data_IF_669743990050
#
_entry.id   IF_669743990050
#
_cell.length_a   1.000
_cell.length_b   1.000
_cell.length_c   1.000
_cell.angle_alpha   90.00
_cell.angle_beta   90.00
_cell.angle_gamma   90.00
#
_symmetry.space_group_name_H-M   'P 1'
#
loop_
_entity.id
_entity.type
_entity.pdbx_description
1 polymer ?
#
# COMPACT_ATOMS: atom_id res chain seq x y z
N UNK A 1 0.63 7.66 -36.33
CA UNK A 1 0.87 8.13 -35.06
C UNK A 1 0.54 7.05 -33.81
N UNK A 2 0.50 5.99 -33.97
CA UNK A 2 0.14 5.02 -32.70
C UNK A 2 1.10 4.15 -31.73
N UNK A 3 2.51 4.23 -32.23
CA UNK A 3 3.49 3.44 -31.43
C UNK A 3 3.76 4.29 -29.90
N UNK A 4 3.50 5.58 -29.94
CA UNK A 4 3.87 6.54 -28.74
C UNK A 4 2.89 6.29 -27.51
N UNK A 5 1.03 6.34 -27.45
CA UNK A 5 0.43 5.52 -26.88
C UNK A 5 0.66 4.16 -25.99
N UNK A 6 1.01 3.05 -26.77
CA UNK A 6 0.85 1.83 -26.39
C UNK A 6 2.13 1.54 -25.26
N UNK A 7 3.39 2.62 -25.83
CA UNK A 7 4.44 1.70 -24.57
C UNK A 7 4.43 2.35 -23.38
N UNK A 8 3.25 3.77 -23.04
CA UNK A 8 3.46 4.58 -22.03
C UNK A 8 2.06 3.79 -21.23
N UNK A 9 1.29 2.80 -22.05
CA UNK A 9 0.10 2.41 -21.04
C UNK A 9 0.56 1.00 -20.67
N UNK A 10 1.76 0.24 -21.31
CA UNK A 10 2.39 -0.87 -21.10
C UNK A 10 3.66 -0.43 -19.59
N UNK A 11 4.03 0.53 -19.47
CA UNK A 11 4.86 1.00 -18.62
C UNK A 11 3.70 1.18 -16.92
N UNK A 12 2.56 1.95 -17.58
CA UNK A 12 2.13 2.49 -16.23
C UNK A 12 1.21 0.95 -16.28
N UNK A 13 1.30 0.15 -16.68
CA UNK A 13 0.28 -1.18 -16.10
C UNK A 13 1.30 -1.91 -15.49
N UNK A 14 2.75 -2.06 -15.68
CA UNK A 14 3.84 -2.67 -15.21
C UNK A 14 4.43 -1.48 -13.90
N UNK A 15 4.13 -0.16 -13.56
CA UNK A 15 4.43 0.23 -12.42
C UNK A 15 3.69 -0.14 -11.56
N UNK A 16 2.17 -0.08 -12.00
CA UNK A 16 0.93 -0.63 -10.99
C UNK A 16 1.55 -1.96 -10.84
N UNK A 17 1.67 -2.99 -11.22
CA UNK A 17 2.12 -4.30 -10.71
C UNK A 17 3.44 -4.49 -9.69
N UNK A 18 4.44 -3.47 -10.15
CA UNK A 18 5.42 -3.60 -9.69
C UNK A 18 5.29 -2.81 -7.84
N UNK A 19 3.84 -1.85 -7.99
CA UNK A 19 3.47 -1.17 -6.61
C UNK A 19 2.90 -2.32 -6.03
N UNK A 20 1.93 -3.03 -6.36
CA UNK A 20 1.12 -4.25 -5.70
C UNK A 20 1.88 -4.71 -5.28
N UNK A 21 2.97 -5.51 -5.88
CA UNK A 21 3.66 -6.52 -5.43
C UNK A 21 4.73 -5.96 -3.90
N UNK A 22 5.24 -4.64 -4.05
CA UNK A 22 5.59 -3.89 -3.02
C UNK A 22 4.86 -3.47 -1.74
N UNK A 23 3.84 -3.58 -2.01
CA UNK A 23 2.29 -3.28 -0.66
C UNK A 23 2.77 -4.87 0.21
N UNK A 24 2.16 -5.42 -1.05
CA UNK A 24 2.37 -7.32 -0.21
C UNK A 24 3.41 -7.58 0.33
N UNK A 25 4.36 -7.14 -0.08
CA UNK A 25 5.63 -7.52 0.87
C UNK A 25 5.70 -6.50 2.10
N UNK A 26 5.35 -5.35 1.47
CA UNK A 26 5.17 -4.56 2.91
C UNK A 26 4.14 -4.99 4.09
N UNK A 27 3.46 -5.02 3.66
CA UNK A 27 1.85 -5.93 4.49
C UNK A 27 2.94 -6.87 5.26
N UNK A 28 3.46 -8.06 4.63
CA UNK A 28 3.52 -9.20 4.86
C UNK A 28 4.91 -8.95 6.80
N UNK A 29 5.79 -7.50 6.22
CA UNK A 29 6.81 -7.41 6.96
C UNK A 29 6.39 -6.77 7.96
N UNK A 30 5.21 -5.79 7.69
CA UNK A 30 4.05 -5.05 9.02
C UNK A 30 3.70 -6.23 9.78
N UNK A 31 3.31 -7.44 9.51
CA UNK A 31 2.76 -8.62 10.36
C UNK A 31 3.66 -9.18 10.91
N UNK A 32 4.82 -9.60 10.36
CA UNK A 32 6.23 -10.42 11.36
C UNK A 32 6.19 -8.78 12.28
N UNK A 33 6.21 -7.55 12.49
CA UNK A 33 6.46 -6.96 13.36
C UNK A 33 5.75 -6.86 14.57
N UNK A 34 4.47 -7.05 14.02
CA UNK A 34 2.99 -7.09 14.64
C UNK A 34 3.60 -8.85 15.68
N UNK A 35 3.69 -9.59 15.27
CA UNK A 35 4.03 -11.02 15.35
C UNK A 35 5.30 -10.47 16.73
N UNK A 36 6.22 -9.70 16.22
CA UNK A 36 7.27 -9.91 17.41
C UNK A 36 7.01 -8.89 18.60
N UNK A 37 6.21 -7.71 18.44
CA UNK A 37 5.43 -6.92 19.39
C UNK A 37 5.14 -7.14 20.30
N UNK A 38 3.81 -8.37 19.65
CA UNK A 38 2.80 -9.52 20.55
C UNK A 38 3.94 -9.78 21.52
N UNK A 39 5.11 -10.90 20.64
CA UNK A 39 6.32 -11.46 21.93
C UNK A 39 7.51 -10.48 22.28
N UNK A 40 7.13 -9.36 22.76
CA UNK A 40 7.67 -8.23 23.55
C UNK A 40 8.84 -8.16 23.12
N UNK A 41 9.16 -8.66 21.64
CA UNK A 41 10.55 -7.76 20.62
C UNK A 41 10.29 -6.66 20.32
N UNK A 42 9.91 -5.53 21.08
CA UNK A 42 9.45 -4.48 20.31
C UNK A 42 10.41 -3.43 19.59
N UNK A 43 12.00 -3.65 20.10
CA UNK A 43 12.60 -2.93 18.77
C UNK A 43 12.67 -3.75 17.48
N UNK A 44 12.62 -5.11 17.50
CA UNK A 44 12.97 -5.83 16.18
C UNK A 44 11.07 -5.61 15.28
N UNK A 45 10.18 -5.48 16.11
CA UNK A 45 8.62 -5.16 15.53
C UNK A 45 8.64 -3.72 14.71
N UNK A 46 8.90 -3.16 15.77
CA UNK A 46 9.45 -1.39 15.40
C UNK A 46 9.93 -1.49 13.76
N UNK A 47 11.08 -2.26 13.79
CA UNK A 47 12.05 -2.10 13.14
C UNK A 47 11.44 -2.69 11.55
N UNK A 48 10.78 -4.02 11.96
CA UNK A 48 10.11 -4.45 10.69
C UNK A 48 8.98 -3.83 10.19
N UNK A 49 7.52 -3.22 10.70
CA UNK A 49 7.18 -2.36 10.85
C UNK A 49 7.43 -1.08 9.74
N UNK A 50 8.37 -0.44 10.37
CA UNK A 50 9.11 0.32 9.48
C UNK A 50 9.43 0.25 8.11
N UNK A 51 9.94 -0.86 8.10
CA UNK A 51 10.09 -1.16 6.56
C UNK A 51 9.27 -1.78 6.05
N UNK A 52 8.11 -2.48 6.64
CA UNK A 52 7.17 -2.41 5.76
C UNK A 52 6.00 -1.52 5.25
N UNK A 53 6.48 -0.02 6.48
CA UNK A 53 5.82 0.79 6.03
C UNK A 53 6.32 1.95 4.42
N UNK A 54 7.58 1.85 4.40
CA UNK A 54 8.67 2.60 3.40
C UNK A 54 8.21 1.01 1.86
N UNK A 55 8.26 0.00 2.09
CA UNK A 55 7.78 -0.71 1.00
C UNK A 55 6.57 -0.50 0.54
N UNK A 56 5.19 -0.28 1.56
CA UNK A 56 3.72 0.67 1.19
C UNK A 56 3.96 1.72 0.22
N UNK A 57 4.80 2.58 1.34
CA UNK A 57 4.91 4.01 0.40
C UNK A 57 5.44 3.75 -1.16
N UNK A 58 7.01 3.04 -1.10
CA UNK A 58 7.19 2.80 -2.57
C UNK A 58 6.20 2.39 -3.33
N UNK A 59 5.41 1.38 -3.21
CA UNK A 59 4.37 0.42 -3.83
C UNK A 59 3.29 1.30 -4.34
N UNK A 60 3.49 2.53 -3.26
CA UNK A 60 1.70 3.51 -3.54
C UNK A 60 2.15 4.54 -4.33
N UNK A 61 3.55 4.70 -4.54
CA UNK A 61 3.75 5.90 -5.34
C UNK A 61 3.93 5.04 -6.89
N UNK A 62 4.57 4.02 -6.75
CA UNK A 62 4.66 3.33 -8.30
C UNK A 62 3.51 2.65 -8.87
N UNK A 63 1.64 3.07 -8.22
CA UNK A 63 0.74 2.46 -8.25
C UNK A 63 0.21 4.35 -8.78
N UNK A 64 1.01 5.06 -8.14
CA UNK A 64 0.35 6.73 -8.50
C UNK A 64 0.47 6.93 -9.64
N UNK A 65 1.77 6.93 -9.72
CA UNK A 65 3.03 7.22 -11.36
C UNK A 65 2.13 6.11 -12.69
N UNK A 66 1.73 4.80 -12.20
CA UNK A 66 1.48 4.12 -12.94
C UNK A 66 -0.09 4.36 -13.73
N UNK A 67 -0.72 4.66 -12.87
CA UNK A 67 -2.29 5.34 -13.01
C UNK A 67 -2.16 6.30 -13.46
N UNK A 68 -1.10 7.75 -13.20
CA UNK A 68 -1.54 9.18 -13.81
C UNK A 68 -0.42 8.62 -15.69
N UNK A 69 -0.39 7.39 -15.92
CA UNK A 69 0.74 7.65 -17.31
C UNK A 69 -0.56 6.82 -17.98
N UNK A 70 -1.82 6.38 -17.71
CA UNK A 70 -2.35 5.56 -18.30
C UNK A 70 -3.75 6.79 -18.96
N UNK A 71 -4.19 6.87 -19.80
CA UNK A 71 -4.64 7.31 -20.54
C UNK A 71 -6.63 7.08 -19.99
N UNK A 72 -7.10 8.86 -19.65
CA UNK A 72 -8.47 8.29 -18.60
C UNK A 72 -9.11 7.89 -19.92
N UNK A 73 -9.50 8.52 -21.13
CA UNK A 73 -10.60 8.32 -21.68
C UNK A 73 -11.35 6.95 -21.99
N UNK A 74 -10.46 6.00 -21.78
CA UNK A 74 -11.40 4.75 -21.98
C UNK A 74 -10.85 3.91 -20.39
N UNK A 75 -10.28 4.07 -19.29
CA UNK A 75 -9.96 3.57 -17.99
C UNK A 75 -10.30 4.82 -17.03
N UNK A 76 -11.50 5.37 -17.13
CA UNK A 76 -12.18 6.15 -16.08
C UNK A 76 -12.67 5.52 -14.94
N UNK A 77 -13.78 4.06 -15.24
CA UNK A 77 -14.09 3.47 -13.77
C UNK A 77 -12.62 2.57 -13.42
N UNK A 78 -12.06 2.17 -13.77
CA UNK A 78 -10.56 1.58 -13.45
C UNK A 78 -10.07 2.39 -12.78
N UNK A 79 -9.66 3.59 -13.15
CA UNK A 79 -8.81 4.32 -12.88
C UNK A 79 -9.52 5.42 -11.22
N UNK A 80 -10.54 4.70 -11.09
CA UNK A 80 -11.62 5.85 -9.74
C UNK A 80 -11.12 4.65 -8.89
N UNK A 81 -11.60 3.52 -9.33
CA UNK A 81 -11.28 2.16 -8.13
C UNK A 81 -9.79 1.81 -7.85
N UNK A 82 -8.81 2.42 -8.41
CA UNK A 82 -7.65 2.43 -8.22
C UNK A 82 -7.40 3.70 -7.31
N UNK A 83 -7.75 4.97 -7.34
CA UNK A 83 -8.20 6.32 -6.61
C UNK A 83 -8.97 5.94 -5.41
N UNK A 84 -9.33 5.42 -5.38
CA UNK A 84 -10.52 5.00 -3.67
C UNK A 84 -9.38 4.23 -3.43
N UNK A 85 -8.41 3.45 -3.30
CA UNK A 85 -8.21 2.22 -3.17
C UNK A 85 -7.01 2.99 -2.48
N UNK A 86 -6.07 3.67 -3.26
CA UNK A 86 -5.15 4.45 -2.92
C UNK A 86 -5.24 5.64 -1.46
N UNK A 87 -6.44 5.99 -1.45
CA UNK A 87 -6.82 6.86 -0.61
C UNK A 87 -7.11 6.08 0.19
N UNK A 88 -7.67 4.90 0.51
CA UNK A 88 -7.98 4.12 1.92
C UNK A 88 -6.34 3.41 2.51
N UNK A 89 -5.26 3.22 1.63
CA UNK A 89 -3.59 2.86 1.97
C UNK A 89 -3.13 4.19 2.34
N UNK A 90 -3.47 5.47 2.10
CA UNK A 90 -2.51 6.90 2.30
C UNK A 90 -3.46 6.61 4.01
N UNK A 91 -4.54 6.50 4.36
CA UNK A 91 -5.53 6.70 5.48
C UNK A 91 -5.17 5.69 6.77
N UNK A 92 -4.72 4.47 6.04
CA UNK A 92 -4.09 3.14 6.55
C UNK A 92 -2.69 3.51 7.28
N UNK A 93 -2.14 4.39 5.83
CA UNK A 93 -0.30 4.51 6.70
C UNK A 93 -0.14 5.33 7.94
N UNK A 94 -1.14 6.52 7.54
CA UNK A 94 -1.66 7.27 8.81
C UNK A 94 -1.31 6.61 10.49
N UNK A 95 -2.40 5.76 10.05
CA UNK A 95 -3.13 5.06 11.34
C UNK A 95 -1.20 3.85 11.77
N UNK A 96 -1.00 3.46 10.67
CA UNK A 96 0.64 2.90 10.82
C UNK A 96 1.67 3.39 11.89
N UNK A 97 1.86 4.79 11.31
CA UNK A 97 2.78 5.45 11.68
C UNK A 97 1.87 5.97 13.12
N UNK A 98 0.87 6.30 13.71
CA UNK A 98 0.45 6.18 14.89
C UNK A 98 0.51 5.26 15.93
N UNK A 99 0.25 3.67 15.03
CA UNK A 99 0.38 3.20 15.72
C UNK A 99 1.93 2.27 16.29
N UNK A 100 2.97 3.41 15.38
CA UNK A 100 4.15 2.87 15.71
C UNK A 100 4.66 3.63 17.27
N UNK A 101 4.30 4.80 16.94
CA UNK A 101 4.45 6.31 18.02
C UNK A 101 3.82 5.48 19.19
N UNK A 102 2.78 4.51 19.50
CA UNK A 102 2.38 3.96 20.65
C UNK A 102 3.21 3.45 20.74
N UNK A 103 3.46 2.22 20.17
CA UNK A 103 4.58 1.61 20.38
C UNK A 103 5.96 2.30 21.05
N UNK A 104 6.33 2.80 20.60
CA UNK A 104 7.60 3.27 21.19
C UNK A 104 6.66 4.25 22.34
N UNK A 105 5.68 4.82 22.74
CA UNK A 105 5.53 5.67 24.30
C UNK A 105 5.26 4.41 25.10
N UNK A 106 5.49 3.42 25.09
CA UNK A 106 5.82 2.36 25.68
C UNK A 106 4.03 1.73 25.90
N UNK A 107 2.79 2.11 25.05
CA UNK A 107 1.85 1.99 24.63
C UNK A 107 1.34 0.82 23.63
N UNK A 108 2.37 -0.45 23.48
CA UNK A 108 2.12 -1.50 22.71
C UNK A 108 0.67 -1.54 22.39
N UNK A 109 0.22 -2.21 23.60
CA UNK A 109 -1.36 -2.94 23.46
C UNK A 109 -2.22 -2.06 22.58
N UNK A 110 -1.65 -0.54 22.52
CA UNK A 110 -2.76 0.26 21.72
C UNK A 110 -1.90 0.43 20.22
N UNK A 111 -0.54 0.25 20.19
CA UNK A 111 -0.12 0.44 19.10
C UNK A 111 -0.33 -1.26 17.98
N UNK A 112 -0.66 -2.26 18.95
CA UNK A 112 -0.50 -3.55 18.17
C UNK A 112 -2.31 -3.11 17.08
N UNK A 113 -2.76 -2.79 17.95
CA UNK A 113 -4.75 -2.31 17.63
C UNK A 113 -4.56 -1.68 16.18
N UNK A 114 -4.02 -0.72 16.82
CA UNK A 114 -3.90 0.34 15.65
C UNK A 114 -2.95 0.16 14.24
N UNK A 115 -2.05 -0.97 14.51
CA UNK A 115 -1.48 -1.23 13.03
C UNK A 115 -1.74 -2.61 12.05
N UNK A 116 -2.51 -3.46 13.85
CA UNK A 116 -3.58 -4.29 12.84
C UNK A 116 -4.42 -3.73 12.16
N UNK A 117 -5.27 -2.89 12.73
CA UNK A 117 -6.15 -2.20 11.81
C UNK A 117 -6.04 -1.76 10.71
N UNK A 118 -4.82 -0.81 10.58
CA UNK A 118 -4.05 -0.57 9.38
C UNK A 118 -3.80 -1.25 8.03
N UNK A 119 -3.51 -2.38 8.87
CA UNK A 119 -3.10 -3.97 7.30
C UNK A 119 -4.29 -4.43 7.10
N UNK A 120 -5.46 -4.08 8.01
CA UNK A 120 -6.64 -4.29 7.36
C UNK A 120 -7.48 -3.37 6.01
N UNK A 121 -6.84 -2.16 6.30
CA UNK A 121 -7.39 -1.41 5.78
C UNK A 121 -6.53 -1.17 4.25
N UNK A 122 -5.24 -1.74 4.55
CA UNK A 122 -4.36 -1.72 3.42
C UNK A 122 -4.46 -2.55 2.43
N UNK A 123 -5.06 -3.97 3.26
CA UNK A 123 -5.24 -4.83 2.22
C UNK A 123 -7.09 -4.53 1.71
N UNK A 124 -7.63 -4.09 2.19
CA UNK A 124 -9.25 -3.66 1.33
C UNK A 124 -8.37 -2.64 0.43
N UNK A 125 -7.75 -1.40 0.34
CA UNK A 125 -7.59 -0.43 -0.95
C UNK A 125 -6.84 -1.25 -1.78
N UNK A 126 -6.19 -2.28 -1.32
CA UNK A 126 -4.99 -3.17 -2.29
C UNK A 126 -5.98 -3.70 -3.32
N UNK A 127 -7.12 -4.53 -2.53
CA UNK A 127 -8.00 -5.55 -3.35
C UNK A 127 -8.63 -4.07 -4.38
N UNK A 128 -9.19 -2.91 -4.04
CA UNK A 128 -9.70 -2.36 -4.59
C UNK A 128 -8.63 -1.62 -6.12
N UNK A 129 -7.41 -1.87 -5.85
CA UNK A 129 -6.56 -1.30 -6.85
C UNK A 129 -6.34 -2.41 -7.74
N UNK A 130 -6.53 -3.29 -7.03
CA UNK A 130 -6.36 -4.97 -8.20
C UNK A 130 -7.36 -4.69 -8.92
N UNK A 131 -8.39 -4.91 -8.30
CA UNK A 131 -10.06 -4.82 -9.11
C UNK A 131 -10.04 -3.62 -9.86
N UNK A 132 -9.42 -2.25 -10.05
CA UNK A 132 -9.58 -1.19 -10.79
C UNK A 132 -8.23 -1.73 -11.76
N UNK A 133 -7.32 -2.48 -11.31
CA UNK A 133 -5.88 -2.70 -12.55
C UNK A 133 -6.68 -3.58 -13.44
N UNK A 134 -7.25 -4.76 -13.04
CA UNK A 134 -7.91 -5.93 -13.41
C UNK A 134 -9.13 -5.23 -14.80
N UNK A 135 -9.66 -4.00 -14.72
CA UNK A 135 -10.79 -3.71 -15.42
C UNK A 135 -9.84 -2.27 -16.43
N UNK A 136 -8.33 -2.21 -16.09
CA UNK A 136 -7.44 -1.41 -17.27
C UNK A 136 -7.73 -2.19 -18.85
N UNK A 137 -8.58 -1.28 -19.87
CA UNK A 137 -8.44 -1.78 -21.11
C UNK A 137 -7.05 -1.56 -21.39
#
# INVERSE_FOLDING_TARGET
>A
MNKRYGNCQSQGKQQIEIGIRQIQEGICLCRRGLDAIACCRLGCGEDLVRKGLIKIQQGLRNIINGADSIPRRCNECALKKINCGICKIEHAIDKLVSGLDDVQCNNASCGEKKIKCAIKEIEEGLCEIIQGFKDLR
#
